data_IF_821117607404
#
_entry.id   IF_821117607404
#
_cell.length_a   1.000
_cell.length_b   1.000
_cell.length_c   1.000
_cell.angle_alpha   90.00
_cell.angle_beta   90.00
_cell.angle_gamma   90.00
#
_symmetry.space_group_name_H-M   'P 1'
#
loop_
_entity.id
_entity.type
_entity.pdbx_description
1 polymer ?
#
# COMPACT_ATOMS: atom_id res chain seq x y z
N UNK A 1 42.50 7.36 45.41
CA UNK A 1 41.96 7.58 44.26
C UNK A 1 40.05 8.53 44.66
N UNK A 2 40.03 9.58 44.16
CA UNK A 2 39.46 10.63 44.32
C UNK A 2 37.96 10.44 44.49
N UNK A 3 36.93 10.51 44.98
CA UNK A 3 35.28 9.83 45.19
C UNK A 3 35.14 10.52 43.37
N UNK A 4 35.72 11.58 42.94
CA UNK A 4 35.06 11.85 41.25
C UNK A 4 35.05 11.11 40.77
N UNK A 5 36.55 10.53 40.72
CA UNK A 5 37.26 9.34 39.55
C UNK A 5 36.29 8.12 40.03
N UNK A 6 35.69 7.81 40.61
CA UNK A 6 34.87 6.71 40.91
C UNK A 6 33.52 7.04 40.36
N UNK A 7 32.94 8.23 40.43
CA UNK A 7 32.12 8.74 40.33
C UNK A 7 31.93 8.74 38.36
N UNK A 8 32.94 8.82 38.03
CA UNK A 8 33.08 8.99 36.68
C UNK A 8 33.16 7.71 35.48
N UNK A 9 33.91 6.55 36.35
CA UNK A 9 33.93 5.09 36.03
C UNK A 9 32.84 4.48 35.86
N UNK A 10 31.55 4.70 37.12
CA UNK A 10 30.76 4.71 37.67
C UNK A 10 29.49 4.99 36.50
N UNK A 11 29.74 5.75 35.68
CA UNK A 11 29.35 6.65 34.65
C UNK A 11 29.12 6.45 33.64
N UNK A 12 30.99 5.80 33.08
CA UNK A 12 30.81 5.70 32.11
C UNK A 12 30.83 3.40 31.43
N UNK A 13 30.94 2.96 32.99
CA UNK A 13 30.04 1.56 32.90
C UNK A 13 28.85 1.39 32.79
N UNK A 14 27.97 2.61 33.05
CA UNK A 14 26.65 2.48 33.02
C UNK A 14 26.14 2.67 31.37
N UNK A 15 26.98 3.66 30.72
CA UNK A 15 26.83 4.10 29.78
C UNK A 15 27.15 2.88 28.72
N UNK A 16 28.17 2.46 28.77
CA UNK A 16 28.77 1.34 28.11
C UNK A 16 27.70 -0.11 28.50
N UNK A 17 26.96 0.10 29.57
CA UNK A 17 25.97 -1.30 29.58
C UNK A 17 24.68 -0.93 28.88
N UNK A 18 24.41 0.64 28.80
CA UNK A 18 23.19 0.27 28.45
C UNK A 18 23.35 0.36 26.56
N UNK A 19 24.39 0.86 26.18
CA UNK A 19 24.68 0.46 24.96
C UNK A 19 24.69 -0.94 24.56
N UNK A 20 25.23 -1.81 25.51
CA UNK A 20 25.13 -3.22 25.21
C UNK A 20 23.46 -4.21 25.24
N UNK A 21 23.11 -3.49 26.04
CA UNK A 21 21.61 -4.09 26.31
C UNK A 21 21.14 -3.45 24.80
N UNK A 22 20.88 -2.16 24.41
CA UNK A 22 20.34 -1.94 22.96
C UNK A 22 21.07 -2.58 22.00
N UNK A 23 22.16 -3.43 22.21
CA UNK A 23 22.91 -3.91 20.82
C UNK A 23 22.08 -5.20 21.01
N UNK A 24 21.80 -5.98 21.92
CA UNK A 24 20.65 -7.59 22.29
C UNK A 24 19.53 -7.34 21.53
N UNK A 25 19.00 -6.11 21.61
CA UNK A 25 17.51 -6.16 21.43
C UNK A 25 17.09 -5.46 20.63
N UNK A 26 17.75 -6.08 18.99
CA UNK A 26 17.17 -5.95 17.98
C UNK A 26 17.91 -6.84 16.49
N UNK A 27 17.08 -8.33 16.36
CA UNK A 27 17.56 -8.48 15.05
C UNK A 27 16.67 -7.58 13.96
N UNK A 28 16.68 -6.73 13.90
CA UNK A 28 15.97 -5.75 12.93
C UNK A 28 16.91 -5.00 12.09
N UNK A 29 16.56 -5.80 10.60
CA UNK A 29 17.39 -5.35 9.66
C UNK A 29 17.59 -3.99 9.68
N UNK A 30 18.64 -3.34 8.96
CA UNK A 30 18.87 -2.05 9.08
C UNK A 30 17.53 -0.83 8.18
N UNK A 31 17.37 -0.71 9.12
CA UNK A 31 16.06 0.70 9.03
C UNK A 31 16.20 1.23 7.51
N UNK A 32 15.36 0.17 6.84
CA UNK A 32 14.62 0.35 5.83
C UNK A 32 13.98 1.24 5.29
N UNK A 33 14.36 1.99 4.35
CA UNK A 33 13.85 3.34 3.63
C UNK A 33 12.98 3.23 3.24
N UNK A 34 11.81 2.59 3.52
CA UNK A 34 10.46 2.06 3.03
C UNK A 34 9.58 3.22 2.91
N UNK A 35 9.82 4.50 3.63
CA UNK A 35 9.43 5.63 2.57
C UNK A 35 10.03 6.19 1.78
N UNK A 36 11.23 6.47 1.12
CA UNK A 36 11.81 6.44 -0.15
C UNK A 36 11.70 5.49 -1.00
N UNK A 37 11.57 4.30 -0.88
CA UNK A 37 10.93 3.75 -1.92
C UNK A 37 10.09 4.31 -2.78
N UNK A 38 10.08 3.59 -3.98
CA UNK A 38 8.90 4.07 -4.74
C UNK A 38 7.51 2.92 -5.32
N UNK A 39 6.80 3.18 -5.31
CA UNK A 39 5.33 2.50 -5.21
C UNK A 39 5.27 2.85 -6.54
N UNK A 40 3.97 1.85 -7.45
CA UNK A 40 3.27 1.74 -8.16
C UNK A 40 2.06 0.95 -7.90
N UNK A 41 0.80 1.54 -8.28
CA UNK A 41 -0.28 1.27 -7.81
C UNK A 41 -1.10 1.19 -9.49
N UNK A 42 -2.02 -0.50 -9.86
CA UNK A 42 -2.17 -0.53 -10.82
C UNK A 42 -3.74 -1.21 -10.72
N UNK A 43 -4.61 -0.36 -11.62
CA UNK A 43 -6.02 -1.18 -11.41
C UNK A 43 -6.20 -1.50 -12.42
N UNK A 44 -7.34 -2.63 -13.12
CA UNK A 44 -7.53 -3.33 -13.97
C UNK A 44 -8.20 -3.29 -13.66
N UNK A 45 -9.54 -2.87 -14.60
CA UNK A 45 -11.26 -3.47 -15.44
C UNK A 45 -10.94 -4.84 -15.67
N UNK A 46 -11.13 -5.93 -15.36
CA UNK A 46 -11.41 -7.49 -15.48
C UNK A 46 -12.70 -7.59 -16.25
N UNK A 47 -13.74 -7.44 -15.92
CA UNK A 47 -15.08 -7.90 -16.74
C UNK A 47 -16.30 -7.48 -16.49
N UNK A 48 -15.98 -6.28 -15.61
CA UNK A 48 -17.27 -4.79 -15.64
C UNK A 48 -17.15 -4.22 -16.66
N UNK A 49 -18.57 -3.87 -17.35
CA UNK A 49 -18.68 -3.03 -18.21
C UNK A 49 -18.59 -1.67 -18.38
N UNK A 50 -18.29 -0.72 -17.41
CA UNK A 50 -17.96 0.31 -17.11
C UNK A 50 -17.40 0.68 -15.55
N UNK A 51 -16.32 1.00 -15.74
CA UNK A 51 -15.98 1.03 -13.99
C UNK A 51 -14.96 2.79 -14.09
N UNK A 52 -15.89 3.93 -13.65
CA UNK A 52 -15.45 4.78 -13.36
C UNK A 52 -14.73 4.98 -11.75
N UNK A 53 -12.92 5.34 -11.72
CA UNK A 53 -12.26 5.06 -10.56
C UNK A 53 -12.06 6.79 -10.15
N UNK A 54 -12.10 7.33 -9.59
CA UNK A 54 -11.38 8.82 -8.67
C UNK A 54 -11.17 8.10 -7.39
N UNK A 55 -9.94 8.66 -7.45
CA UNK A 55 -8.87 8.62 -6.29
C UNK A 55 -8.40 10.25 -6.05
N UNK A 56 -7.92 9.91 -4.79
CA UNK A 56 -7.81 11.41 -4.10
C UNK A 56 -6.21 12.02 -5.15
N UNK A 57 -6.47 13.41 -5.55
CA UNK A 57 -5.55 13.97 -6.02
C UNK A 57 -5.18 13.32 -7.57
N UNK A 58 -6.26 12.46 -8.24
CA UNK A 58 -5.47 11.94 -9.08
C UNK A 58 -6.43 11.49 -10.04
N UNK A 59 -7.89 12.54 -10.29
CA UNK A 59 -8.99 12.63 -10.51
C UNK A 59 -9.65 11.33 -10.83
N UNK A 60 -10.65 11.72 -12.11
CA UNK A 60 -11.64 10.04 -12.50
C UNK A 60 -11.24 9.89 -14.00
N UNK A 61 -11.25 8.78 -14.14
CA UNK A 61 -10.92 8.21 -14.93
C UNK A 61 -12.24 6.36 -15.50
N UNK A 62 -12.98 6.47 -16.71
CA UNK A 62 -13.41 5.26 -16.93
C UNK A 62 -12.39 4.31 -17.81
N UNK A 63 -12.34 3.20 -16.85
CA UNK A 63 -11.79 1.77 -17.39
C UNK A 63 -13.01 1.27 -17.86
N UNK A 64 -12.95 0.23 -18.99
CA UNK A 64 -13.56 -0.78 -19.42
C UNK A 64 -12.98 -1.91 -20.00
N UNK A 65 -13.23 -2.79 -19.63
CA UNK A 65 -12.79 -4.19 -19.36
C UNK A 65 -11.62 -4.52 -20.37
N UNK A 66 -10.47 -5.22 -19.78
CA UNK A 66 -9.17 -5.30 -19.94
C UNK A 66 -8.38 -3.49 -19.74
N UNK A 67 -8.99 -2.82 -19.45
CA UNK A 67 -7.92 -1.50 -19.27
C UNK A 67 -7.78 -1.33 -18.10
N UNK A 68 -6.62 -0.42 -17.92
CA UNK A 68 -5.51 -0.23 -16.95
C UNK A 68 -5.40 1.57 -16.62
N UNK A 69 -5.59 1.64 -15.36
CA UNK A 69 -5.03 2.92 -14.45
C UNK A 69 -3.88 2.70 -13.94
N UNK A 70 -2.72 3.43 -14.24
CA UNK A 70 -1.43 2.68 -12.75
C UNK A 70 -0.70 4.32 -13.13
N UNK A 71 0.06 4.67 -11.69
CA UNK A 71 0.66 5.18 -11.43
C UNK A 71 1.28 5.09 -10.53
N UNK A 72 2.83 6.20 -10.36
CA UNK A 72 3.55 6.10 -9.45
C UNK A 72 3.80 7.50 -8.47
N UNK A 73 4.64 6.27 -6.98
CA UNK A 73 4.54 7.52 -6.33
C UNK A 73 5.85 7.39 -5.30
N UNK A 74 6.36 8.06 -4.50
CA UNK A 74 7.06 7.99 -3.39
C UNK A 74 6.32 8.54 -2.14
N UNK A 75 6.34 7.86 -0.82
CA UNK A 75 5.84 7.60 0.27
C UNK A 75 6.36 9.31 0.99
N UNK A 76 5.49 9.87 1.76
CA UNK A 76 6.01 11.45 3.03
C UNK A 76 6.69 10.62 3.43
N UNK A 77 7.35 11.91 4.19
CA UNK A 77 8.64 11.82 5.08
C UNK A 77 7.86 11.16 6.61
N UNK A 78 6.50 11.24 6.71
CA UNK A 78 5.56 10.49 7.80
C UNK A 78 5.47 9.18 7.55
N UNK A 79 5.66 8.45 6.44
CA UNK A 79 4.82 7.45 5.90
C UNK A 79 3.30 7.33 6.11
N UNK A 80 2.83 8.40 6.34
CA UNK A 80 1.30 8.50 6.23
C UNK A 80 0.55 8.22 4.51
N UNK A 81 0.87 8.45 3.62
CA UNK A 81 0.52 8.39 2.48
C UNK A 81 -0.21 7.32 2.34
N UNK A 82 -1.74 7.79 1.83
CA UNK A 82 -2.59 6.71 1.69
C UNK A 82 -3.28 7.46 0.58
N UNK A 83 -3.81 6.48 -0.38
CA UNK A 83 -4.84 6.81 -1.49
C UNK A 83 -6.59 5.85 -1.76
N UNK A 84 -7.01 6.74 -1.17
CA UNK A 84 -8.70 6.22 -0.82
C UNK A 84 -9.05 6.57 -3.14
N UNK A 85 -9.99 5.48 -2.88
CA UNK A 85 -10.85 5.59 -4.08
C UNK A 85 -11.84 5.53 -4.28
N UNK A 86 -12.94 5.98 -5.08
CA UNK A 86 -14.20 5.07 -4.97
C UNK A 86 -14.08 5.10 -6.63
N UNK A 87 -14.96 3.88 -6.74
CA UNK A 87 -15.17 3.01 -7.87
C UNK A 87 -17.16 3.30 -8.19
N UNK A 88 -16.96 3.06 -8.81
CA UNK A 88 -18.79 3.32 -9.84
C UNK A 88 -18.65 2.26 -10.93
N UNK A 89 -19.94 1.49 -10.89
CA UNK A 89 -19.95 0.47 -11.78
C UNK A 89 -21.28 0.58 -12.44
N UNK A 90 -20.90 1.09 -13.68
CA UNK A 90 -21.99 1.62 -15.15
C UNK A 90 -22.56 0.25 -15.70
N UNK A 91 -23.16 0.09 -15.75
CA UNK A 91 -24.24 -1.34 -17.16
C UNK A 91 -24.06 -0.65 -18.56
N UNK A 92 -23.89 -0.85 -19.40
CA UNK A 92 -24.54 -0.80 -20.77
C UNK A 92 -25.60 -1.02 -20.65
N UNK A 93 -25.64 1.01 -21.30
CA UNK A 93 -27.19 1.44 -21.67
C UNK A 93 -27.26 2.67 -20.94
N UNK A 94 -26.27 2.96 -21.18
CA UNK A 94 -26.27 4.39 -21.04
C UNK A 94 -27.23 5.35 -20.03
N UNK A 95 -27.34 4.49 -18.91
CA UNK A 95 -27.68 5.34 -17.71
C UNK A 95 -26.60 6.07 -17.01
N UNK A 96 -26.33 7.42 -16.45
CA UNK A 96 -26.06 8.37 -15.52
C UNK A 96 -26.17 8.08 -14.32
N UNK A 97 -27.09 7.04 -13.97
CA UNK A 97 -26.49 6.52 -12.56
C UNK A 97 -25.80 5.24 -12.49
N UNK A 98 -25.22 5.00 -11.43
CA UNK A 98 -24.04 4.00 -11.33
C UNK A 98 -24.84 2.94 -10.75
N UNK A 99 -24.81 1.67 -10.81
CA UNK A 99 -25.41 0.90 -10.58
C UNK A 99 -24.93 0.30 -9.23
N UNK A 100 -23.54 0.29 -9.05
CA UNK A 100 -23.14 -0.12 -7.91
C UNK A 100 -21.84 0.71 -7.03
N UNK A 101 -22.26 1.43 -6.17
CA UNK A 101 -20.18 1.98 -5.75
C UNK A 101 -19.69 1.81 -4.65
N UNK A 102 -18.48 1.91 -4.85
CA UNK A 102 -17.87 1.50 -3.05
C UNK A 102 -16.80 2.43 -3.42
N UNK A 103 -16.17 2.60 -2.13
CA UNK A 103 -15.03 3.47 -1.88
C UNK A 103 -13.90 2.69 -0.31
N UNK A 104 -12.70 3.05 -0.87
CA UNK A 104 -12.06 2.16 -0.18
C UNK A 104 -10.47 2.76 -0.29
N UNK A 105 -9.80 2.23 0.75
CA UNK A 105 -7.95 2.94 0.14
C UNK A 105 -7.56 1.54 -0.45
N UNK A 106 -7.25 2.24 -1.63
CA UNK A 106 -6.06 1.59 -2.64
C UNK A 106 -4.61 1.30 -2.28
N UNK A 107 -4.26 1.84 -1.35
CA UNK A 107 -3.19 2.63 -0.63
C UNK A 107 -3.06 3.19 0.28
N UNK A 108 -2.56 1.98 1.87
CA UNK A 108 -2.73 2.63 3.23
C UNK A 108 -1.62 2.54 4.04
N UNK A 109 -1.09 2.14 5.10
CA UNK A 109 -0.30 1.74 5.99
C UNK A 109 -0.57 0.20 6.20
N UNK A 110 -1.75 -0.66 6.11
CA UNK A 110 -1.98 -1.57 5.57
C UNK A 110 -1.32 -2.60 4.43
N UNK A 111 -2.08 -1.81 3.25
CA UNK A 111 -1.99 -1.93 2.20
C UNK A 111 -0.03 -2.52 1.68
N UNK A 112 0.20 -1.48 2.14
CA UNK A 112 2.01 -1.81 2.06
C UNK A 112 2.58 -2.58 2.52
N UNK A 113 2.45 -3.43 3.14
CA UNK A 113 2.92 -4.75 3.58
C UNK A 113 2.56 -5.53 3.00
N UNK A 114 1.65 -5.83 1.52
CA UNK A 114 0.97 -6.52 0.94
C UNK A 114 1.81 -6.37 -0.22
N UNK A 115 2.15 -5.13 -0.51
CA UNK A 115 2.62 -4.70 -2.03
C UNK A 115 3.94 -5.64 -2.08
N UNK A 116 4.32 -5.65 -3.07
CA UNK A 116 5.67 -6.56 -3.38
C UNK A 116 7.05 -6.12 -2.53
N UNK A 117 7.66 -6.39 -1.98
CA UNK A 117 8.65 -6.10 -0.85
C UNK A 117 10.02 -6.29 -1.87
N UNK A 118 10.68 -5.26 -2.38
CA UNK A 118 11.99 -5.15 -2.77
C UNK A 118 12.45 -3.97 -2.53
N UNK A 119 13.87 -3.93 -1.76
CA UNK A 119 14.27 -2.72 -1.56
C UNK A 119 15.37 -2.01 -2.53
N UNK A 120 15.69 -2.55 -3.46
CA UNK A 120 15.57 -1.76 -4.99
C UNK A 120 15.10 -1.60 -5.88
N UNK A 121 13.65 -2.19 -5.82
CA UNK A 121 12.84 -2.27 -7.08
C UNK A 121 11.39 -1.25 -6.88
N UNK A 122 11.16 -1.11 -7.70
CA UNK A 122 9.56 -0.38 -7.88
C UNK A 122 8.42 -1.81 -6.62
N UNK A 123 8.18 -1.12 -5.72
CA UNK A 123 6.74 -1.94 -4.59
C UNK A 123 5.62 -1.70 -5.67
N UNK A 124 5.22 -2.73 -6.10
CA UNK A 124 4.05 -3.00 -6.86
C UNK A 124 2.97 -3.23 -6.19
N UNK A 125 1.96 -2.94 -6.15
CA UNK A 125 0.36 -3.12 -6.15
C UNK A 125 -0.74 -3.27 -6.84
N UNK A 126 -1.35 -4.28 -7.03
CA UNK A 126 -1.43 -4.99 -8.14
C UNK A 126 -3.49 -5.06 -7.65
N UNK A 127 -4.51 -4.53 -8.51
CA UNK A 127 -5.86 -4.29 -7.87
C UNK A 127 -6.44 -4.80 -9.33
N UNK A 128 -7.35 -5.72 -9.30
CA UNK A 128 -8.33 -6.03 -10.75
C UNK A 128 -9.93 -6.17 -9.37
N UNK A 129 -10.22 -5.49 -10.77
CA UNK A 129 -12.07 -4.91 -10.57
C UNK A 129 -12.98 -5.88 -11.12
N UNK A 130 -13.55 -6.39 -10.38
CA UNK A 130 -14.80 -7.74 -11.32
C UNK A 130 -16.09 -7.61 -10.95
N UNK A 131 -17.00 -8.20 -11.54
CA UNK A 131 -18.39 -8.01 -11.18
C UNK A 131 -19.04 -8.58 -9.64
N UNK A 132 -17.76 -9.25 -8.83
CA UNK A 132 -18.15 -10.36 -7.78
C UNK A 132 -17.18 -9.24 -6.52
N UNK A 133 -16.31 -8.01 -7.07
CA UNK A 133 -15.29 -7.28 -5.90
C UNK A 133 -14.44 -7.26 -6.33
N UNK A 134 -12.98 -6.50 -5.74
CA UNK A 134 -11.88 -6.15 -5.89
C UNK A 134 -11.06 -7.09 -4.66
N UNK A 135 -10.05 -7.50 -6.13
CA UNK A 135 -8.79 -8.85 -5.69
C UNK A 135 -7.72 -7.59 -5.43
N UNK A 136 -6.85 -8.22 -4.63
CA UNK A 136 -5.38 -7.81 -4.91
C UNK A 136 -4.17 -8.47 -4.85
N UNK A 137 -3.27 -8.00 -5.63
CA UNK A 137 -1.98 -9.05 -5.77
C UNK A 137 -0.94 -8.12 -5.73
N UNK A 138 0.44 -8.22 -5.26
CA UNK A 138 1.71 -8.36 -5.20
C UNK A 138 2.44 -8.65 -6.14
N UNK A 139 1.69 -9.47 -7.30
CA UNK A 139 2.20 -9.90 -8.41
C UNK A 139 1.74 -9.57 -9.49
N UNK A 140 2.29 -9.93 -10.77
CA UNK A 140 1.66 -9.31 -11.95
C UNK A 140 0.84 -10.71 -12.94
N UNK A 141 0.35 -10.90 -11.99
CA UNK A 141 -0.45 -12.48 -12.32
C UNK A 141 -1.64 -11.94 -13.53
N UNK A 142 -1.89 -13.26 -13.88
CA UNK A 142 -3.02 -13.07 -14.84
C UNK A 142 -3.99 -13.64 -13.89
N UNK A 143 -5.41 -12.86 -13.77
CA UNK A 143 -6.38 -13.08 -13.64
C UNK A 143 -7.11 -13.94 -13.87
N UNK A 144 -8.02 -15.21 -13.97
CA UNK A 144 -8.04 -15.39 -11.66
C UNK A 144 -6.68 -16.76 -11.67
N UNK A 145 -5.88 -16.30 -11.08
CA UNK A 145 -4.94 -17.37 -10.09
C UNK A 145 -4.92 -17.36 -8.25
N UNK A 146 -4.24 -18.17 -7.93
CA UNK A 146 -4.15 -18.11 -6.69
C UNK A 146 -3.55 -17.25 -5.98
N UNK A 147 -2.67 -16.30 -6.93
CA UNK A 147 -1.38 -14.64 -6.16
C UNK A 147 -3.11 -13.81 -5.79
N UNK A 148 -4.43 -14.06 -6.46
CA UNK A 148 -5.03 -12.70 -5.61
C UNK A 148 -6.60 -13.51 -4.42
N UNK A 149 -6.33 -12.31 -3.85
CA UNK A 149 -6.77 -12.42 -2.98
C UNK A 149 -8.35 -11.58 -3.02
N UNK A 150 -9.36 -11.76 -2.46
CA UNK A 150 -10.54 -10.84 -2.75
C UNK A 150 -10.19 -9.99 -1.23
N UNK A 151 -10.17 -8.41 -1.35
CA UNK A 151 -10.01 -7.63 -0.49
C UNK A 151 -11.62 -6.64 0.02
N UNK A 152 -11.82 -6.26 -1.06
CA UNK A 152 -13.55 -5.80 -0.73
C UNK A 152 -14.34 -6.48 -2.13
N UNK A 153 -15.52 -6.10 -1.68
CA UNK A 153 -16.79 -6.36 -2.35
C UNK A 153 -17.89 -5.19 -2.97
N UNK A 154 -18.30 -4.98 -4.03
CA UNK A 154 -19.47 -4.05 -4.53
C UNK A 154 -20.42 -4.07 -3.13
N UNK A 155 -21.04 -2.79 -3.11
CA UNK A 155 -22.17 -2.17 -2.19
C UNK A 155 -23.20 -1.39 -2.99
N UNK A 156 -24.15 -1.99 -2.77
CA UNK A 156 -25.74 -1.28 -3.24
C UNK A 156 -25.17 0.34 -3.06
N UNK A 157 -25.46 0.94 -4.11
CA UNK A 157 -25.63 2.35 -3.68
C UNK A 157 -27.18 2.80 -3.49
#
# INVERSE_FOLDING_TARGET
MSFLLKLFFYVLFLFQFFYILKANTTSESPPSSKWLEPYRITITNNDVPGVVVGCDDRGAGLIRPGESISWKFRMNLRGTTSYNCRFYWFEDGGSYEAHKDVAFPVFDEDIIRLCGENLFSMNRCYWTVTRVGFYFSNQDARFPSDNWRVMHVWTYG
#
